data_IF_731209728570
#
_entry.id   IF_731209728570
#
_cell.length_a   1.000
_cell.length_b   1.000
_cell.length_c   1.000
_cell.angle_alpha   90.00
_cell.angle_beta   90.00
_cell.angle_gamma   90.00
#
_symmetry.space_group_name_H-M   'P 1'
#
loop_
_entity.id
_entity.type
_entity.pdbx_description
1 polymer ?
#
# COMPACT_ATOMS: atom_id res chain seq x y z
N UNK A 1 -7.48 -12.63 8.68
CA UNK A 1 -8.41 -11.33 8.87
C UNK A 1 -7.93 -10.05 8.44
N UNK A 2 -7.02 -9.46 9.30
CA UNK A 2 -6.17 -8.65 9.31
C UNK A 2 -6.03 -8.02 7.48
N UNK A 3 -5.70 -9.13 7.27
CA UNK A 3 -5.33 -9.00 5.72
C UNK A 3 -6.08 -8.44 4.46
N UNK A 4 -7.25 -9.44 4.72
CA UNK A 4 -8.32 -9.10 3.51
C UNK A 4 -8.63 -7.96 4.14
N UNK A 5 -9.27 -7.20 5.37
CA UNK A 5 -9.32 -5.57 5.76
C UNK A 5 -8.80 -4.59 5.38
N UNK A 6 -7.40 -4.72 4.76
CA UNK A 6 -6.31 -4.19 4.37
C UNK A 6 -6.61 -4.67 2.37
N UNK A 7 -6.47 -5.63 2.09
CA UNK A 7 -7.27 -5.37 0.57
C UNK A 7 -8.34 -4.84 0.42
N UNK A 8 -9.23 -5.08 0.96
CA UNK A 8 -10.42 -4.75 0.77
C UNK A 8 -10.52 -2.99 0.87
N UNK A 9 -10.00 -2.56 1.94
CA UNK A 9 -9.63 -1.06 1.77
C UNK A 9 -8.99 -0.29 0.79
N UNK A 10 -7.62 -0.95 0.54
CA UNK A 10 -6.72 -0.42 -0.68
C UNK A 10 -7.69 -0.91 -2.12
N UNK A 11 -8.17 -2.12 -2.26
CA UNK A 11 -8.84 -2.14 -3.93
C UNK A 11 -10.06 -1.68 -3.73
N UNK A 12 -10.72 -2.01 -2.53
CA UNK A 12 -12.52 -1.00 -2.72
C UNK A 12 -11.92 0.67 -2.92
N UNK A 13 -10.82 1.20 -1.67
CA UNK A 13 -11.03 2.71 -1.98
C UNK A 13 -10.42 2.81 -3.71
N UNK A 14 -9.53 2.08 -4.29
CA UNK A 14 -8.73 2.48 -5.52
C UNK A 14 -9.93 2.01 -6.52
N UNK A 15 -11.06 1.43 -5.98
CA UNK A 15 -12.21 1.01 -7.33
C UNK A 15 -13.52 2.47 -7.25
N UNK A 16 -13.45 2.76 -5.60
CA UNK A 16 -14.06 4.26 -5.62
C UNK A 16 -13.77 5.50 -5.96
N UNK A 17 -12.49 5.13 -6.24
CA UNK A 17 -11.45 6.66 -6.59
C UNK A 17 -11.98 6.54 -7.94
N UNK A 18 -11.48 5.41 -8.89
CA UNK A 18 -11.76 5.01 -10.07
C UNK A 18 -13.25 5.72 -10.45
N UNK A 19 -14.30 4.98 -10.30
CA UNK A 19 -15.78 5.80 -10.06
C UNK A 19 -15.57 6.87 -9.74
N UNK A 20 -15.25 7.32 -9.48
CA UNK A 20 -15.73 9.00 -8.59
C UNK A 20 -14.76 9.72 -10.17
N UNK A 21 -14.06 9.42 -10.05
CA UNK A 21 -12.56 10.64 -11.35
C UNK A 21 -13.79 10.62 -12.56
N UNK A 22 -13.88 9.29 -12.65
CA UNK A 22 -14.82 9.09 -14.07
C UNK A 22 -16.25 9.21 -14.64
N UNK A 23 -16.88 9.57 -13.31
CA UNK A 23 -17.94 10.26 -13.03
C UNK A 23 -17.75 11.47 -12.90
N UNK A 24 -16.87 12.20 -12.41
CA UNK A 24 -16.98 13.68 -11.32
C UNK A 24 -16.07 14.75 -12.63
N UNK A 25 -15.36 13.90 -13.10
CA UNK A 25 -14.32 14.67 -13.87
C UNK A 25 -13.99 13.99 -15.15
N UNK A 26 -14.86 14.26 -16.51
CA UNK A 26 -15.33 13.56 -17.48
C UNK A 26 -14.35 14.08 -18.65
N UNK A 27 -13.52 15.11 -18.17
CA UNK A 27 -12.90 15.68 -19.41
C UNK A 27 -10.87 15.43 -19.29
N UNK A 28 -10.49 15.42 -20.43
CA UNK A 28 -9.02 14.75 -20.44
C UNK A 28 -8.01 15.06 -19.78
N UNK A 29 -8.20 16.18 -19.55
CA UNK A 29 -7.28 17.35 -18.81
C UNK A 29 -6.99 17.10 -17.15
N UNK A 30 -8.10 16.14 -16.33
CA UNK A 30 -8.29 15.36 -15.76
C UNK A 30 -7.36 14.42 -15.19
N UNK A 31 -6.90 13.48 -16.11
CA UNK A 31 -6.36 12.31 -15.95
C UNK A 31 -5.02 12.80 -14.95
N UNK A 32 -4.64 13.67 -15.13
CA UNK A 32 -3.05 13.70 -14.47
C UNK A 32 -2.91 13.52 -13.38
N UNK A 33 -4.06 14.84 -12.81
CA UNK A 33 -4.50 15.07 -11.70
C UNK A 33 -4.97 13.90 -10.33
N UNK A 34 -5.83 13.17 -11.51
CA UNK A 34 -6.48 11.68 -11.08
C UNK A 34 -5.27 11.13 -10.36
N UNK A 35 -4.46 10.54 -11.57
CA UNK A 35 -3.13 9.53 -11.18
C UNK A 35 -2.37 10.67 -10.11
N UNK A 36 -2.19 11.54 -9.67
CA UNK A 36 -1.44 12.11 -8.57
C UNK A 36 -2.35 12.37 -7.02
N UNK A 37 -3.61 12.35 -7.15
CA UNK A 37 -4.57 11.69 -6.44
C UNK A 37 -4.68 10.07 -5.79
N UNK A 38 -4.45 9.59 -6.86
CA UNK A 38 -4.47 8.18 -6.39
C UNK A 38 -3.34 7.56 -6.12
N UNK A 39 -1.64 7.94 -6.30
CA UNK A 39 -0.44 8.17 -5.84
C UNK A 39 -0.77 8.61 -4.66
N UNK A 40 -1.19 9.32 -4.29
CA UNK A 40 -0.94 10.05 -2.85
C UNK A 40 -1.70 9.08 -1.87
N UNK A 41 -3.37 8.77 -2.41
CA UNK A 41 -3.81 8.28 -1.78
C UNK A 41 -3.36 6.82 -1.57
N UNK A 42 -2.69 6.06 -2.14
CA UNK A 42 -1.68 4.62 -1.84
C UNK A 42 -0.54 4.77 -1.12
N UNK A 43 0.12 6.32 -1.09
CA UNK A 43 1.44 6.55 -0.48
C UNK A 43 0.72 6.78 1.27
N UNK A 44 -0.27 7.70 1.02
CA UNK A 44 -0.91 7.91 2.57
C UNK A 44 -0.96 6.89 3.25
N UNK A 45 -2.54 6.11 2.80
CA UNK A 45 -2.64 4.69 3.30
C UNK A 45 -1.60 4.04 3.65
N UNK A 46 -0.66 3.42 2.67
CA UNK A 46 0.12 2.36 3.34
C UNK A 46 1.34 2.79 4.17
N UNK A 47 1.47 4.28 3.87
CA UNK A 47 2.45 4.72 4.86
C UNK A 47 1.75 4.95 6.64
N UNK A 48 0.55 5.69 6.98
CA UNK A 48 0.75 5.68 8.14
C UNK A 48 -0.13 3.82 8.37
N UNK A 49 -0.71 2.97 7.84
CA UNK A 49 -0.84 1.71 7.84
C UNK A 49 0.13 0.91 8.31
N UNK A 50 1.10 0.94 7.50
CA UNK A 50 2.82 0.96 7.63
C UNK A 50 3.32 1.21 9.38
N UNK A 51 3.00 2.83 10.04
CA UNK A 51 3.27 3.02 10.98
C UNK A 51 2.76 2.58 12.01
N UNK A 52 1.41 2.39 12.03
CA UNK A 52 0.63 1.23 12.88
C UNK A 52 0.93 -0.13 13.56
N UNK A 53 1.11 -1.03 11.83
CA UNK A 53 1.72 -1.86 12.32
C UNK A 53 3.02 -2.14 12.68
N UNK A 54 3.72 -1.13 12.34
CA UNK A 54 5.24 -1.50 12.62
C UNK A 54 5.42 -1.32 14.53
N UNK A 55 4.37 0.03 14.62
CA UNK A 55 4.33 0.30 15.99
C UNK A 55 4.10 -1.19 16.98
N UNK A 56 3.01 -1.94 16.46
CA UNK A 56 2.35 -2.85 17.34
C UNK A 56 2.94 -4.58 16.91
N UNK A 57 4.01 -4.04 15.96
CA UNK A 57 5.04 -5.21 15.69
C UNK A 57 5.68 -6.73 16.74
N UNK A 58 5.45 -7.93 16.87
CA UNK A 58 6.30 -8.59 17.11
C UNK A 58 7.49 -9.25 16.74
N UNK A 59 6.99 -9.08 15.39
CA UNK A 59 8.21 -9.70 14.39
C UNK A 59 8.04 -8.65 13.00
N UNK A 60 9.18 -8.04 12.84
CA UNK A 60 9.15 -6.79 11.74
C UNK A 60 9.00 -8.14 10.34
N UNK A 61 9.86 -8.91 10.25
CA UNK A 61 9.75 -10.18 8.96
C UNK A 61 8.27 -10.38 8.61
N UNK A 62 7.53 -10.70 9.27
CA UNK A 62 6.48 -10.79 9.32
C UNK A 62 4.90 -9.93 8.84
N UNK A 63 5.87 -8.49 9.63
CA UNK A 63 4.85 -7.54 8.67
C UNK A 63 5.50 -6.93 7.57
N UNK A 64 6.68 -7.42 6.89
CA UNK A 64 6.91 -6.79 5.78
C UNK A 64 6.51 -7.63 5.03
N UNK A 65 6.55 -9.23 5.08
CA UNK A 65 6.31 -9.68 3.85
C UNK A 65 4.68 -9.71 3.67
N UNK A 66 3.87 -9.51 4.86
CA UNK A 66 2.28 -9.32 4.45
C UNK A 66 2.34 -7.99 3.54
N UNK A 67 2.90 -7.02 3.81
CA UNK A 67 2.90 -5.69 2.80
C UNK A 67 3.98 -5.82 1.55
N UNK A 68 4.82 -6.64 1.14
CA UNK A 68 5.08 -7.37 -0.09
C UNK A 68 3.80 -8.11 -0.82
N UNK A 69 3.14 -8.76 -0.15
CA UNK A 69 2.23 -9.82 -0.77
C UNK A 69 0.72 -8.37 -1.00
N UNK A 70 0.89 -7.91 -0.03
CA UNK A 70 -0.13 -6.83 -0.66
C UNK A 70 -0.04 -5.77 -2.12
N UNK A 71 1.45 -5.52 -1.63
CA UNK A 71 1.99 -4.77 -2.74
C UNK A 71 1.94 -5.31 -4.01
N UNK A 72 2.27 -6.68 -4.36
CA UNK A 72 2.28 -7.33 -5.33
C UNK A 72 0.52 -7.44 -5.44
N UNK A 73 0.03 -8.01 -4.87
CA UNK A 73 -1.70 -8.00 -5.04
C UNK A 73 -1.96 -6.30 -5.74
N UNK A 74 -2.20 -5.75 -5.40
CA UNK A 74 -2.95 -4.25 -5.58
C UNK A 74 -1.69 -3.68 -6.80
N UNK A 75 -0.66 -4.36 -7.07
CA UNK A 75 0.34 -3.89 -8.67
C UNK A 75 -0.31 -4.69 -9.67
N UNK A 76 -0.34 -6.28 -9.49
CA UNK A 76 -1.42 -6.57 -10.31
C UNK A 76 -2.52 -6.16 -10.65
N UNK A 77 -3.93 -5.65 -9.40
CA UNK A 77 -4.60 -5.07 -9.90
C UNK A 77 -5.23 -4.21 -11.53
N UNK A 78 -4.32 -3.89 -11.53
CA UNK A 78 -4.41 -2.15 -12.85
C UNK A 78 -4.56 -3.45 -14.06
N UNK A 79 -3.17 -4.10 -14.21
CA UNK A 79 -3.24 -5.20 -15.65
C UNK A 79 -3.92 -5.99 -15.35
N UNK A 80 -4.02 -6.52 -14.44
CA UNK A 80 -5.78 -7.75 -14.64
C UNK A 80 -7.02 -7.03 -14.68
N UNK A 81 -7.18 -6.07 -14.50
CA UNK A 81 -8.40 -5.49 -15.07
C UNK A 81 -8.81 -4.94 -16.45
N UNK A 82 -7.61 -4.45 -17.10
CA UNK A 82 -7.27 -3.58 -18.33
C UNK A 82 -7.14 -5.32 -18.99
N UNK A 83 -6.46 -5.81 -18.82
CA UNK A 83 -6.84 -7.43 -19.65
C UNK A 83 -7.71 -8.03 -19.90
N UNK A 84 -9.04 -8.07 -18.99
CA UNK A 84 -10.23 -8.33 -18.34
C UNK A 84 -11.65 -7.63 -19.13
N UNK A 85 -11.29 -6.77 -19.47
CA UNK A 85 -12.14 -5.24 -19.96
C UNK A 85 -11.54 -5.12 -21.42
N UNK A 86 -10.67 -5.15 -21.67
CA UNK A 86 -10.16 -4.70 -23.31
C UNK A 86 -9.55 -5.77 -24.32
N UNK A 87 -9.67 -6.86 -23.87
CA UNK A 87 -9.99 -8.21 -25.01
C UNK A 87 -8.34 -9.09 -25.32
N UNK A 88 -8.37 -9.33 -24.00
CA UNK A 88 -7.28 -10.21 -23.58
C UNK A 88 -5.48 -10.19 -24.20
N UNK A 89 -5.43 -8.86 -24.95
CA UNK A 89 -3.78 -8.84 -25.21
C UNK A 89 -2.80 -9.26 -24.29
N UNK A 90 -1.95 -10.46 -24.57
CA UNK A 90 -1.28 -10.63 -23.96
C UNK A 90 0.07 -9.33 -23.97
N UNK A 91 0.54 -8.80 -25.10
CA UNK A 91 1.15 -7.89 -25.50
C UNK A 91 1.11 -6.82 -24.44
N UNK A 92 -0.35 -6.07 -24.15
CA UNK A 92 -0.55 -5.22 -23.45
C UNK A 92 -0.62 -5.71 -22.14
N UNK A 93 -0.92 -6.82 -21.60
CA UNK A 93 -0.59 -7.23 -20.70
C UNK A 93 0.96 -7.63 -20.04
N UNK A 94 1.72 -8.01 -20.88
CA UNK A 94 3.24 -8.45 -20.02
C UNK A 94 3.94 -6.72 -20.31
N UNK A 95 3.26 -5.62 -20.57
CA UNK A 95 3.90 -4.15 -21.05
C UNK A 95 3.69 -3.90 -20.10
N UNK A 96 2.44 -3.92 -19.31
CA UNK A 96 1.65 -3.23 -17.81
C UNK A 96 2.74 -4.19 -16.56
N UNK A 97 2.40 -5.36 -16.52
CA UNK A 97 3.24 -6.38 -15.90
C UNK A 97 5.14 -5.66 -15.28
N UNK A 98 5.18 -5.31 -16.48
CA UNK A 98 7.04 -4.90 -16.54
C UNK A 98 6.99 -3.46 -15.93
N UNK A 99 5.99 -2.69 -16.34
CA UNK A 99 6.18 -1.31 -16.76
C UNK A 99 5.40 -0.37 -15.24
N UNK A 100 4.16 -0.48 -15.60
CA UNK A 100 3.12 -0.13 -14.42
C UNK A 100 3.13 -0.56 -13.10
N UNK A 101 3.15 -2.42 -13.07
CA UNK A 101 2.95 -3.01 -11.85
C UNK A 101 4.23 -2.85 -10.79
N UNK A 102 5.37 -2.31 -11.41
CA UNK A 102 6.55 -2.28 -10.14
C UNK A 102 6.46 -0.78 -9.26
N UNK A 103 5.90 -0.49 -10.54
CA UNK A 103 5.33 1.35 -10.17
C UNK A 103 4.30 1.64 -9.06
N UNK A 104 3.63 0.77 -9.39
CA UNK A 104 1.65 0.79 -8.12
C UNK A 104 2.42 -0.56 -6.82
N UNK A 105 3.41 -1.21 -7.40
CA UNK A 105 3.72 -1.97 -6.31
C UNK A 105 4.65 -1.35 -4.91
N UNK A 106 5.81 -0.15 -6.19
CA UNK A 106 6.42 0.64 -4.99
C UNK A 106 6.28 1.49 -4.62
N UNK A 107 4.73 1.83 -4.64
CA UNK A 107 4.13 3.03 -4.32
C UNK A 107 3.23 2.37 -3.25
N UNK A 108 2.90 1.29 -3.08
CA UNK A 108 2.47 0.46 -1.71
C UNK A 108 3.82 0.29 -0.81
N UNK A 109 4.45 -0.41 -1.34
CA UNK A 109 6.02 -1.13 -0.46
C UNK A 109 6.79 -0.04 0.19
N UNK A 110 7.13 0.96 -0.61
CA UNK A 110 8.18 1.30 0.14
C UNK A 110 7.58 2.56 1.57
N UNK A 111 6.59 3.35 1.15
CA UNK A 111 5.76 3.84 1.94
C UNK A 111 5.19 3.37 3.10
N UNK A 112 4.67 1.87 3.25
CA UNK A 112 4.39 0.98 4.40
C UNK A 112 6.17 0.74 4.62
N UNK A 113 6.97 0.27 4.45
CA UNK A 113 8.64 -0.59 4.89
C UNK A 113 8.99 0.77 5.34
N UNK A 114 8.94 1.80 5.28
CA UNK A 114 9.37 3.14 5.76
C UNK A 114 8.18 3.27 7.10
N UNK A 115 7.29 3.46 6.84
CA UNK A 115 5.89 3.66 7.84
C UNK A 115 6.55 1.96 9.34
N UNK A 116 6.49 1.25 8.93
CA UNK A 116 6.79 0.08 9.56
C UNK A 116 8.02 0.27 10.57
N UNK A 117 9.37 1.36 9.68
CA UNK A 117 11.03 1.06 10.72
C UNK A 117 10.61 2.14 11.34
N UNK A 118 9.60 3.42 11.12
CA UNK A 118 9.42 4.12 12.30
C UNK A 118 8.70 3.66 13.47
N UNK A 119 7.80 3.51 12.98
CA UNK A 119 6.70 2.30 14.29
C UNK A 119 7.46 1.92 15.24
N UNK A 120 8.12 0.75 14.63
CA UNK A 120 8.91 -0.12 15.18
C UNK A 120 9.69 0.99 16.46
N UNK A 121 10.62 1.63 15.78
CA UNK A 121 11.42 2.10 16.42
C UNK A 121 11.23 3.29 17.95
N UNK A 122 10.11 3.98 17.64
CA UNK A 122 9.06 4.55 18.40
C UNK A 122 8.33 3.75 19.63
N UNK A 123 8.20 2.33 18.99
CA UNK A 123 7.96 1.42 20.30
C UNK A 123 8.79 0.58 21.21
N UNK A 124 9.94 0.85 20.25
CA UNK A 124 11.28 0.05 21.01
C UNK A 124 11.74 1.20 22.37
N UNK A 125 11.60 2.51 21.46
CA UNK A 125 12.05 3.02 22.56
C UNK A 125 11.57 3.22 23.55
N UNK A 126 10.27 3.13 23.70
CA UNK A 126 9.09 3.68 25.15
C UNK A 126 9.29 1.94 26.36
N UNK A 127 9.74 1.19 25.31
CA UNK A 127 9.99 -0.32 26.06
C UNK A 127 11.09 -0.44 26.83
N UNK A 128 12.21 0.33 27.10
CA UNK A 128 13.78 0.65 27.46
C UNK A 128 13.60 1.72 28.73
N UNK A 129 12.20 2.36 28.41
CA UNK A 129 11.78 3.25 29.54
C UNK A 129 11.26 2.89 30.73
N UNK A 130 10.71 1.83 29.95
CA UNK A 130 9.53 1.42 31.20
C UNK A 130 10.37 0.21 32.22
N UNK A 131 11.63 -0.45 31.80
CA UNK A 131 11.77 -1.30 32.47
C UNK A 131 12.64 -0.59 33.89
N UNK A 132 11.81 -0.65 34.96
CA UNK A 132 11.60 -0.33 36.22
C UNK A 132 13.53 -0.86 36.61
N UNK A 133 14.49 0.33 37.26
CA UNK A 133 15.83 -0.12 37.90
C UNK A 133 15.21 -0.89 39.26
N UNK A 134 15.47 -2.14 38.65
CA UNK A 134 15.88 -2.65 39.91
C UNK A 134 16.93 -1.98 41.06
N UNK A 135 16.75 -1.39 41.98
CA UNK A 135 17.98 -1.15 42.81
C UNK A 135 17.79 -2.44 43.80
N UNK A 136 18.62 -3.37 43.56
CA UNK A 136 18.84 -4.48 44.01
C UNK A 136 19.81 -3.65 45.45
N UNK A 137 19.22 -3.40 46.59
CA UNK A 137 20.19 -3.19 47.57
C UNK A 137 20.60 -4.71 48.46
#
# INVERSE_FOLDING_TARGET
>A
MKLFVRLAALLGGSLLFSIVVTRLFPTEDADIGAGLIFFALLLTVSGLWGLWDGYHASRLPVVFVRWAVIAVVVGLSGPVRIWVEEGRDLDVLWSDLVNLTPLIAGLVLVPAAVGIGIGHSLNSGRRIERTPHHTSL
#
